data_IF_426094293368
#
_entry.id   IF_426094293368
#
_cell.length_a   1.000
_cell.length_b   1.000
_cell.length_c   1.000
_cell.angle_alpha   90.00
_cell.angle_beta   90.00
_cell.angle_gamma   90.00
#
_symmetry.space_group_name_H-M   'P 1'
#
loop_
_entity.id
_entity.type
_entity.pdbx_description
1 polymer ?
#
# COMPACT_ATOMS: atom_id res chain seq x y z
N UNK A 1 3.04 -3.23 20.24
CA UNK A 1 3.12 -4.57 20.91
C UNK A 1 4.28 -5.59 20.55
N UNK A 2 4.29 -5.50 19.52
CA UNK A 2 5.97 -6.67 19.06
C UNK A 2 7.12 -6.23 20.26
N UNK A 3 7.03 -4.71 21.34
CA UNK A 3 8.44 -4.43 21.83
C UNK A 3 8.06 -4.60 23.67
N UNK A 4 6.63 -5.08 23.63
CA UNK A 4 6.41 -4.73 24.93
C UNK A 4 6.84 -5.93 25.09
N UNK A 5 7.66 -6.08 26.91
CA UNK A 5 8.19 -6.63 27.58
C UNK A 5 7.53 -7.65 28.15
N UNK A 6 6.31 -6.85 28.81
CA UNK A 6 5.56 -7.67 29.99
C UNK A 6 3.91 -7.91 29.60
N UNK A 7 2.99 -8.85 29.90
CA UNK A 7 1.51 -8.68 29.59
C UNK A 7 1.08 -7.17 29.32
N UNK A 8 0.85 -6.82 30.25
CA UNK A 8 0.39 -5.46 30.18
C UNK A 8 0.47 -4.49 29.57
N UNK A 9 1.59 -4.33 29.14
CA UNK A 9 2.04 -3.66 27.91
C UNK A 9 1.64 -4.19 26.74
N UNK A 10 1.46 -5.13 26.47
CA UNK A 10 1.48 -5.66 25.31
C UNK A 10 -0.42 -5.92 25.05
N UNK A 11 -1.07 -6.15 26.14
CA UNK A 11 -2.76 -6.14 26.52
C UNK A 11 -3.03 -4.52 25.82
N UNK A 12 -2.24 -3.38 26.64
CA UNK A 12 -2.78 -2.23 26.58
C UNK A 12 -2.74 -1.87 25.24
N UNK A 13 -1.53 -2.00 24.42
CA UNK A 13 -0.54 -2.06 23.46
C UNK A 13 -1.71 -2.70 22.26
N UNK A 14 -2.17 -3.38 22.33
CA UNK A 14 -2.99 -4.62 21.41
C UNK A 14 -4.55 -3.98 21.32
N UNK A 15 -4.98 -3.47 22.19
CA UNK A 15 -6.73 -2.55 22.59
C UNK A 15 -5.93 -1.47 22.03
N UNK A 16 -5.28 -0.68 22.08
CA UNK A 16 -4.72 0.56 21.29
C UNK A 16 -5.20 0.83 19.64
N UNK A 17 -4.40 -0.43 19.52
CA UNK A 17 -4.02 -1.10 17.70
C UNK A 17 -5.48 -1.42 17.06
N UNK A 18 -6.43 -1.97 18.03
CA UNK A 18 -7.27 -2.70 17.88
C UNK A 18 -8.82 -1.68 17.89
N UNK A 19 -8.28 -0.42 19.08
CA UNK A 19 -9.34 0.42 18.76
C UNK A 19 -9.07 1.32 17.69
N UNK A 20 -7.57 1.83 16.77
CA UNK A 20 -7.34 2.33 15.73
C UNK A 20 -7.94 1.85 14.53
N UNK A 21 -7.97 0.18 14.51
CA UNK A 21 -8.78 -0.20 13.09
C UNK A 21 -9.51 0.05 13.46
N UNK A 22 -10.72 -0.11 14.55
CA UNK A 22 -12.24 0.18 14.48
C UNK A 22 -12.51 1.02 13.89
N UNK A 23 -11.92 2.03 14.79
CA UNK A 23 -11.65 4.19 14.04
C UNK A 23 -11.90 3.49 12.53
N UNK A 24 -10.84 3.25 12.30
CA UNK A 24 -10.54 3.33 10.52
C UNK A 24 -11.51 2.41 9.82
N UNK A 25 -12.08 1.67 10.43
CA UNK A 25 -12.86 0.57 9.57
C UNK A 25 -14.26 1.74 9.59
N UNK A 26 -14.90 2.76 10.52
CA UNK A 26 -15.69 3.34 10.60
C UNK A 26 -15.87 4.36 9.70
N UNK A 27 -14.24 5.14 9.68
CA UNK A 27 -14.03 6.42 9.32
C UNK A 27 -13.89 5.76 7.19
N UNK A 28 -13.19 4.61 6.69
CA UNK A 28 -13.30 4.02 5.45
C UNK A 28 -14.58 3.76 5.42
N UNK A 29 -16.13 3.63 6.17
CA UNK A 29 -16.69 3.46 5.76
C UNK A 29 -17.58 4.67 4.77
N UNK A 30 -17.15 6.35 5.60
CA UNK A 30 -17.55 7.57 4.92
C UNK A 30 -16.88 7.90 3.86
N UNK A 31 -15.55 7.79 3.65
CA UNK A 31 -14.69 8.30 3.18
C UNK A 31 -13.77 7.62 1.81
N UNK A 32 -13.46 7.42 0.63
CA UNK A 32 -12.48 6.88 0.21
C UNK A 32 -11.13 6.77 0.21
N UNK A 33 -10.71 7.65 0.63
CA UNK A 33 -9.24 8.04 1.08
C UNK A 33 -8.87 8.33 3.04
N UNK A 34 -8.03 8.35 3.58
CA UNK A 34 -8.04 9.03 4.59
C UNK A 34 -8.21 10.16 4.98
N UNK A 35 -7.73 11.19 4.23
CA UNK A 35 -7.93 12.67 3.71
C UNK A 35 -9.43 12.84 2.70
N UNK A 36 -10.25 12.40 2.78
CA UNK A 36 -11.28 12.19 1.57
C UNK A 36 -11.08 11.96 0.19
N UNK A 37 -10.92 12.54 -0.82
CA UNK A 37 -11.20 12.37 -2.24
C UNK A 37 -10.08 11.82 -3.06
N UNK A 38 -8.64 12.14 -1.98
CA UNK A 38 -7.06 12.10 -2.83
C UNK A 38 -6.95 11.17 -1.44
N UNK A 39 -5.84 10.71 -2.69
CA UNK A 39 -4.85 9.95 -2.12
C UNK A 39 -3.46 10.57 -1.46
N UNK A 40 -2.80 10.48 -0.32
CA UNK A 40 -2.41 11.32 0.66
C UNK A 40 -0.82 10.31 0.83
N UNK A 41 -0.02 11.62 1.53
CA UNK A 41 1.24 10.39 2.18
C UNK A 41 0.81 9.89 3.38
N UNK A 42 -0.20 10.25 4.07
CA UNK A 42 -1.12 9.30 5.03
C UNK A 42 -1.50 8.36 4.55
N UNK A 43 -2.13 7.91 3.46
CA UNK A 43 -2.52 7.30 2.22
C UNK A 43 -1.59 6.21 2.39
N UNK A 44 -0.66 6.42 1.79
CA UNK A 44 1.10 6.09 1.60
C UNK A 44 1.60 5.23 2.99
N UNK A 45 2.04 5.66 3.98
CA UNK A 45 2.16 5.22 5.12
C UNK A 45 1.40 4.41 5.74
N UNK A 46 0.40 4.09 5.89
CA UNK A 46 -1.23 3.43 6.47
C UNK A 46 -1.37 1.92 5.80
N UNK A 47 -0.97 2.02 4.62
CA UNK A 47 -0.81 1.22 3.62
C UNK A 47 0.21 -0.09 4.24
N UNK A 48 1.96 0.84 4.15
CA UNK A 48 2.71 -0.28 4.17
C UNK A 48 2.61 -0.59 5.39
N UNK A 49 1.92 -0.08 6.34
CA UNK A 49 1.89 -0.58 7.57
C UNK A 49 0.97 -1.88 7.58
N UNK A 50 -0.29 -1.95 6.90
CA UNK A 50 -1.22 -2.50 6.85
C UNK A 50 -1.14 -3.77 5.70
N UNK A 51 -0.21 -3.53 5.45
CA UNK A 51 -0.38 -4.67 3.79
C UNK A 51 0.33 -5.81 4.40
N UNK A 52 1.64 -5.38 5.53
CA UNK A 52 2.41 -6.26 6.27
C UNK A 52 1.55 -7.00 7.30
N UNK A 53 0.69 -6.26 7.49
CA UNK A 53 -0.12 -6.83 9.06
C UNK A 53 -0.18 -8.37 9.10
N UNK A 54 -1.36 -8.46 8.09
CA UNK A 54 -1.62 -10.24 8.03
C UNK A 54 -0.53 -11.12 7.22
N UNK A 55 0.28 -10.39 6.30
CA UNK A 55 1.51 -11.46 6.05
C UNK A 55 2.90 -11.74 6.93
N UNK A 56 2.82 -10.43 8.10
CA UNK A 56 4.19 -10.47 8.94
C UNK A 56 3.77 -10.49 10.79
N UNK A 57 2.88 -9.30 10.94
CA UNK A 57 2.65 -8.66 11.76
C UNK A 57 1.69 -9.85 12.98
N UNK A 58 0.70 -10.04 12.69
CA UNK A 58 -0.55 -11.14 12.67
C UNK A 58 0.06 -12.90 13.23
N UNK A 59 1.42 -13.24 12.35
CA UNK A 59 1.65 -14.52 12.47
C UNK A 59 2.66 -14.14 13.62
N UNK A 60 3.28 -13.37 14.10
CA UNK A 60 3.99 -12.99 15.47
C UNK A 60 3.24 -12.76 16.40
N UNK A 61 2.34 -12.26 16.53
CA UNK A 61 1.60 -11.61 17.41
C UNK A 61 1.03 -12.52 18.56
N UNK A 62 1.01 -14.09 18.16
CA UNK A 62 -0.12 -14.81 18.62
C UNK A 62 -1.82 -14.66 18.38
N UNK A 63 -2.51 -14.55 19.27
CA UNK A 63 -3.87 -14.44 18.91
C UNK A 63 -4.09 -13.47 18.71
N UNK A 64 -4.66 -13.22 17.73
CA UNK A 64 -5.09 -11.96 17.19
C UNK A 64 -6.60 -11.89 17.00
N UNK A 65 -7.54 -10.82 17.56
CA UNK A 65 -8.85 -10.16 17.60
C UNK A 65 -9.25 -10.38 16.46
N UNK A 66 -8.37 -10.53 14.84
CA UNK A 66 -8.81 -10.21 13.45
C UNK A 66 -7.79 -9.76 12.66
N UNK A 67 -7.88 -10.06 11.60
CA UNK A 67 -6.99 -9.47 10.43
C UNK A 67 -7.55 -8.56 9.75
N UNK A 68 -6.76 -7.66 9.57
CA UNK A 68 -7.17 -7.09 8.33
C UNK A 68 -7.65 -7.10 7.22
N UNK A 69 -8.16 -8.49 6.85
CA UNK A 69 -9.07 -8.50 5.87
C UNK A 69 -10.36 -9.02 6.26
N UNK A 70 -10.86 -9.24 7.46
CA UNK A 70 -11.83 -9.47 8.03
C UNK A 70 -12.52 -7.71 8.45
N UNK A 71 -12.08 -6.99 8.17
CA UNK A 71 -12.24 -5.80 8.18
C UNK A 71 -12.55 -4.88 6.97
N UNK A 72 -14.03 -5.27 6.68
CA UNK A 72 -14.48 -5.00 4.86
C UNK A 72 -13.94 -3.82 4.64
N UNK A 73 -14.36 -2.53 5.45
CA UNK A 73 -13.90 -0.63 4.68
C UNK A 73 -12.04 -0.95 4.66
N UNK A 74 -11.58 -1.19 5.68
CA UNK A 74 -10.25 -1.50 5.63
C UNK A 74 -9.62 -2.50 4.44
N UNK A 75 -10.09 -3.52 4.41
CA UNK A 75 -9.67 -4.10 3.42
C UNK A 75 -9.90 -3.88 1.61
N UNK A 76 -11.34 -3.28 1.62
CA UNK A 76 -11.48 -3.02 0.29
C UNK A 76 -10.90 -1.38 -0.26
N UNK A 77 -10.33 -0.68 1.04
CA UNK A 77 -9.21 0.53 0.86
C UNK A 77 -7.95 -0.07 0.62
N UNK A 78 -7.31 -0.82 1.14
CA UNK A 78 -6.11 -1.47 0.71
C UNK A 78 -6.04 -1.85 -0.83
N UNK A 79 -6.91 -2.59 -1.11
CA UNK A 79 -7.39 -3.54 -2.35
C UNK A 79 -7.58 -2.36 -3.35
N UNK A 80 -7.95 -1.15 -3.61
CA UNK A 80 -8.48 0.58 -3.72
C UNK A 80 -7.15 1.28 -4.48
N UNK A 81 -5.86 1.29 -3.36
CA UNK A 81 -4.76 1.54 -3.45
C UNK A 81 -3.89 0.87 -3.99
N UNK A 82 -4.44 -0.69 -3.94
CA UNK A 82 -3.24 -1.57 -4.91
C UNK A 82 -3.54 -1.23 -6.34
N UNK A 83 -4.79 -0.75 -7.09
CA UNK A 83 -5.24 -0.66 -8.38
C UNK A 83 -4.28 0.46 -8.83
N UNK A 84 -4.09 1.35 -7.69
CA UNK A 84 -3.19 2.51 -8.08
C UNK A 84 -1.25 1.54 -8.91
N UNK A 85 -0.98 1.71 -9.63
CA UNK A 85 0.34 0.72 -10.39
C UNK A 85 1.36 1.17 -9.25
N UNK A 86 1.24 2.51 -9.06
CA UNK A 86 2.67 3.41 -7.60
C UNK A 86 2.55 2.48 -6.50
N UNK A 87 1.22 1.63 -5.96
CA UNK A 87 1.33 0.64 -4.60
C UNK A 87 1.30 -1.09 -4.96
N UNK A 88 0.90 -0.58 -6.48
CA UNK A 88 1.18 -2.58 -7.18
C UNK A 88 2.53 -3.00 -7.18
N UNK A 89 3.01 -2.32 -7.91
CA UNK A 89 3.97 -2.37 -8.45
C UNK A 89 5.53 -2.13 -7.28
N UNK A 90 5.31 -1.40 -6.22
CA UNK A 90 5.84 -1.84 -4.94
C UNK A 90 5.43 -2.81 -3.85
N UNK A 91 4.75 -3.50 -3.79
CA UNK A 91 4.25 -4.70 -3.37
C UNK A 91 4.53 -6.08 -3.57
N UNK A 92 5.44 -6.16 -3.04
CA UNK A 92 5.99 -7.75 -3.25
C UNK A 92 5.61 -8.72 -2.48
N UNK A 93 4.50 -9.28 -2.54
CA UNK A 93 4.03 -10.49 -1.18
C UNK A 93 5.49 -11.68 -0.65
N UNK A 94 5.71 -12.14 -1.68
CA UNK A 94 6.57 -13.17 -1.71
C UNK A 94 8.01 -12.49 -0.98
N UNK A 95 8.57 -11.06 -1.35
CA UNK A 95 9.58 -10.69 -0.34
C UNK A 95 8.96 -10.23 1.36
N UNK A 96 7.93 -9.98 1.10
CA UNK A 96 7.25 -9.75 2.51
C UNK A 96 7.08 -11.49 3.49
N UNK A 97 6.84 -12.26 3.07
CA UNK A 97 6.78 -13.44 3.74
C UNK A 97 7.57 -14.00 3.68
N UNK A 98 8.64 -13.84 2.81
CA UNK A 98 10.50 -14.24 2.67
C UNK A 98 11.32 -13.53 3.90
N UNK A 99 10.87 -12.04 3.96
CA UNK A 99 10.95 -11.20 5.26
C UNK A 99 10.43 -11.91 7.12
N UNK A 100 9.31 -12.75 6.92
CA UNK A 100 8.58 -13.38 7.66
C UNK A 100 9.23 -14.44 7.92
N UNK A 101 9.52 -15.52 7.36
CA UNK A 101 10.34 -16.31 7.31
C UNK A 101 12.12 -16.16 8.06
N UNK A 102 12.51 -15.36 7.88
CA UNK A 102 14.18 -15.25 8.02
C UNK A 102 14.00 -14.21 9.62
N UNK A 103 13.03 -13.34 9.50
CA UNK A 103 13.44 -12.81 11.31
C UNK A 103 12.46 -13.60 12.16
N UNK A 104 11.95 -14.95 11.90
CA UNK A 104 11.91 -15.75 12.57
C UNK A 104 12.64 -16.82 13.46
N UNK A 105 14.27 -16.95 12.35
CA UNK A 105 14.68 -18.04 11.87
C UNK A 105 16.08 -17.05 13.12
N UNK A 106 16.19 -16.07 13.10
CA UNK A 106 17.18 -15.17 13.55
C UNK A 106 16.66 -14.77 15.13
N UNK A 107 15.50 -14.74 15.51
CA UNK A 107 15.63 -14.84 17.13
C UNK A 107 15.17 -16.50 17.87
N UNK A 108 16.14 -17.33 16.83
CA UNK A 108 16.23 -18.54 18.15
C UNK A 108 15.27 -19.45 18.03
N UNK A 109 13.82 -18.90 17.76
CA UNK A 109 12.17 -19.22 17.77
C UNK A 109 12.06 -20.34 16.67
N UNK A 110 11.69 -21.49 16.97
CA UNK A 110 11.03 -22.21 16.09
C UNK A 110 9.75 -21.32 14.85
N UNK A 111 10.17 -20.39 14.62
CA UNK A 111 9.41 -19.47 14.51
C UNK A 111 9.44 -19.61 12.70
N UNK A 112 10.15 -20.21 11.52
CA UNK A 112 9.92 -20.05 10.57
C UNK A 112 8.30 -21.29 10.62
N UNK A 113 8.29 -22.37 11.27
CA UNK A 113 7.69 -23.18 11.01
C UNK A 113 6.54 -22.79 11.44
N UNK A 114 6.11 -22.24 12.68
CA UNK A 114 4.68 -21.45 13.49
C UNK A 114 4.52 -20.08 12.78
N UNK A 115 5.45 -19.32 12.06
CA UNK A 115 5.49 -18.50 10.71
C UNK A 115 4.12 -19.29 9.96
N UNK A 116 4.72 -20.35 9.26
CA UNK A 116 4.09 -20.59 7.99
C UNK A 116 2.73 -21.33 8.43
N UNK A 117 2.44 -22.06 9.81
CA UNK A 117 1.47 -22.67 10.16
C UNK A 117 0.52 -21.32 10.29
N UNK A 118 0.81 -20.30 10.90
CA UNK A 118 0.26 -18.81 11.03
C UNK A 118 -0.22 -17.87 9.78
N UNK A 119 0.59 -18.27 8.71
CA UNK A 119 0.13 -17.41 7.72
C UNK A 119 -1.17 -18.10 6.58
N UNK A 120 -1.82 -17.34 6.27
CA UNK A 120 -3.06 -17.73 6.13
C UNK A 120 -2.45 -17.82 4.08
N UNK A 121 -3.24 -19.31 3.44
CA UNK A 121 -2.95 -20.07 2.32
C UNK A 121 -3.72 -19.68 1.26
N UNK A 122 -3.51 -18.35 0.83
CA UNK A 122 -4.04 -17.77 -0.18
C UNK A 122 -3.21 -17.12 -1.17
N UNK A 123 -4.37 -16.84 -2.24
CA UNK A 123 -2.72 -15.81 -3.31
C UNK A 123 -2.98 -14.47 -2.98
N UNK A 124 -1.89 -14.15 -2.38
CA UNK A 124 -2.69 -12.53 -2.38
C UNK A 124 -2.20 -11.71 -3.68
N UNK A 125 -1.71 -12.32 -4.56
CA UNK A 125 -1.42 -10.98 -5.39
C UNK A 125 -3.01 -10.88 -6.38
N UNK A 126 -3.34 -12.45 -6.27
CA UNK A 126 -4.88 -12.60 -7.17
C UNK A 126 -5.78 -12.10 -5.83
N UNK A 127 -6.08 -11.76 -4.80
CA UNK A 127 -6.79 -11.67 -3.73
C UNK A 127 -6.91 -10.02 -3.37
N UNK A 128 -5.47 -9.22 -4.21
CA UNK A 128 -5.37 -7.81 -4.06
C UNK A 128 -5.82 -7.13 -5.58
N UNK A 129 -5.75 -8.17 -6.28
CA UNK A 129 -5.98 -7.45 -8.00
C UNK A 129 -7.45 -7.00 -7.96
N UNK A 130 -8.40 -7.77 -7.05
CA UNK A 130 -10.03 -7.71 -7.11
C UNK A 130 -9.90 -6.17 -6.97
N UNK A 131 -10.74 -5.40 -8.28
CA UNK A 131 -11.31 -4.26 -7.95
C UNK A 131 -12.39 -4.00 -6.97
N UNK A 132 -12.42 -3.17 -6.37
CA UNK A 132 -13.24 -2.83 -5.40
C UNK A 132 -14.32 -1.25 -5.72
N UNK A 133 -15.30 -1.65 -5.36
CA UNK A 133 -16.00 -0.18 -5.49
C UNK A 133 -16.46 0.55 -4.71
N UNK A 134 -15.39 1.46 -4.40
CA UNK A 134 -15.09 2.91 -3.27
C UNK A 134 -15.63 3.86 -4.18
N UNK A 135 -15.40 3.76 -5.63
CA UNK A 135 -15.40 5.28 -6.10
C UNK A 135 -16.79 6.03 -5.58
N UNK A 136 -17.53 5.19 -5.30
CA UNK A 136 -19.44 6.09 -4.80
C UNK A 136 -18.65 7.23 -3.83
N UNK A 137 -17.74 6.21 -3.14
CA UNK A 137 -17.45 7.71 -1.53
C UNK A 137 -16.12 8.63 -2.15
N UNK A 138 -16.37 8.59 -3.57
CA UNK A 138 -15.66 10.21 -3.54
C UNK A 138 -16.76 10.83 -4.49
N UNK A 139 -16.38 12.46 -3.99
CA UNK A 139 -17.48 13.77 -4.58
C UNK A 139 -17.45 13.69 -5.78
N UNK A 140 -16.58 13.35 -6.58
CA UNK A 140 -15.90 13.20 -7.99
C UNK A 140 -15.37 12.02 -8.59
N UNK A 141 -15.67 10.97 -9.08
CA UNK A 141 -15.08 9.67 -9.15
C UNK A 141 -14.48 9.38 -10.11
N UNK A 142 -14.78 11.13 -10.89
CA UNK A 142 -13.59 10.93 -12.37
C UNK A 142 -12.84 12.01 -12.38
N UNK A 143 -11.80 12.45 -10.57
CA UNK A 143 -11.18 13.15 -10.48
C UNK A 143 -9.99 12.42 -10.62
N UNK A 144 -9.06 13.10 -10.87
CA UNK A 144 -7.41 11.96 -10.52
C UNK A 144 -7.23 11.68 -9.20
N UNK A 145 -7.33 10.51 -8.59
CA UNK A 145 -7.18 10.62 -7.04
C UNK A 145 -5.83 10.75 -6.09
N UNK A 146 -4.91 10.84 -7.42
CA UNK A 146 -3.33 10.98 -6.57
C UNK A 146 -3.11 12.67 -6.71
N UNK A 147 -3.79 13.52 -7.20
CA UNK A 147 -3.65 14.62 -7.40
C UNK A 147 -4.09 15.93 -7.43
N UNK A 148 -4.88 15.48 -6.50
CA UNK A 148 -5.78 17.05 -5.62
C UNK A 148 -6.01 18.11 -6.20
N UNK A 149 -6.76 19.01 -6.51
CA UNK A 149 -6.53 20.14 -7.34
C UNK A 149 -4.96 21.42 -7.23
N UNK A 150 -4.16 20.19 -6.42
CA UNK A 150 -2.37 20.93 -6.66
C UNK A 150 -1.96 21.02 -8.28
N UNK A 151 -2.22 21.69 -8.59
CA UNK A 151 -1.75 22.03 -10.34
C UNK A 151 -0.54 21.86 -10.23
N UNK A 152 0.49 22.22 -9.67
CA UNK A 152 1.38 22.39 -9.05
C UNK A 152 2.92 21.62 -9.90
N UNK A 153 1.80 20.04 -10.19
CA UNK A 153 2.40 18.56 -10.61
C UNK A 153 1.49 17.94 -11.75
N UNK A 154 1.42 18.29 -12.96
CA UNK A 154 1.01 17.64 -13.66
C UNK A 154 1.85 16.43 -13.65
N UNK A 155 1.91 15.30 -13.16
CA UNK A 155 2.60 14.40 -13.26
C UNK A 155 1.68 13.45 -14.09
N UNK A 156 2.28 13.23 -15.88
CA UNK A 156 1.63 12.54 -16.16
C UNK A 156 1.44 11.18 -15.85
N UNK A 157 -0.10 10.67 -15.74
CA UNK A 157 -0.03 9.50 -15.48
C UNK A 157 0.73 8.08 -16.18
N UNK A 158 1.02 8.35 -16.94
CA UNK A 158 2.68 7.51 -17.76
C UNK A 158 4.09 7.11 -16.57
N UNK A 159 4.16 8.35 -15.69
CA UNK A 159 5.17 7.93 -14.78
C UNK A 159 4.89 6.94 -13.68
N UNK A 160 3.01 6.33 -13.57
CA UNK A 160 3.68 5.51 -12.72
C UNK A 160 3.67 3.96 -13.63
N UNK A 161 3.35 3.98 -14.91
CA UNK A 161 3.48 2.80 -15.81
C UNK A 161 5.31 2.73 -15.75
N UNK A 162 5.56 1.82 -14.87
CA UNK A 162 7.07 1.49 -14.51
C UNK A 162 7.42 0.86 -15.49
N UNK A 163 6.86 0.29 -16.34
CA UNK A 163 7.33 -1.02 -17.35
C UNK A 163 6.94 -0.45 -18.74
N UNK A 164 6.52 1.12 -19.25
CA UNK A 164 7.04 2.05 -20.33
C UNK A 164 7.87 2.49 -20.44
N UNK A 165 8.77 1.59 -21.66
CA UNK A 165 9.87 3.19 -21.31
C UNK A 165 10.00 4.42 -21.76
N UNK A 166 10.31 4.95 -21.11
CA UNK A 166 10.14 6.48 -21.14
C UNK A 166 10.52 7.15 -22.84
N UNK A 167 9.24 7.75 -22.87
CA UNK A 167 9.37 8.22 -24.50
C UNK A 167 10.61 8.96 -25.03
N UNK A 168 11.37 8.38 -25.77
CA UNK A 168 12.40 8.68 -26.17
C UNK A 168 12.40 10.46 -26.38
N UNK A 169 13.16 11.08 -25.61
CA UNK A 169 13.23 12.67 -26.25
C UNK A 169 13.32 13.18 -27.52
N UNK A 170 12.63 13.18 -28.53
CA UNK A 170 13.17 13.27 -29.49
C UNK A 170 13.90 14.90 -29.34
N UNK A 171 15.50 14.14 -29.94
CA UNK A 171 16.27 15.48 -30.56
C UNK A 171 15.71 16.16 -31.40
N UNK A 172 15.24 17.46 -30.56
CA UNK A 172 14.89 18.57 -31.75
C UNK A 172 16.66 18.42 -32.56
N UNK A 173 16.21 18.23 -33.72
CA UNK A 173 17.31 18.57 -34.85
C UNK A 173 17.40 19.74 -34.77
N UNK A 174 18.97 20.57 -34.37
CA UNK A 174 18.98 21.76 -34.59
C UNK A 174 19.04 22.15 -36.36
N UNK A 175 18.31 23.46 -36.76
CA UNK A 175 18.38 23.32 -38.21
C UNK A 175 19.63 23.84 -38.69
N UNK A 176 20.44 23.19 -40.12
CA UNK A 176 21.45 23.45 -39.99
C UNK A 176 21.94 25.33 -40.57
N UNK A 177 22.94 24.96 -40.04
CA UNK A 177 23.67 26.41 -39.86
C UNK A 177 23.77 27.55 -41.83
N UNK A 178 22.99 28.03 -41.38
CA UNK A 178 23.11 29.10 -42.50
C UNK A 178 24.54 29.50 -42.96
N UNK A 179 24.90 28.85 -43.64
CA UNK A 179 26.59 29.26 -44.11
C UNK A 179 26.20 30.76 -45.24
N UNK A 180 27.02 32.24 -44.49
CA UNK A 180 26.66 32.98 -45.06
C UNK A 180 28.16 33.02 -46.08
N UNK A 181 27.45 33.16 -46.85
CA UNK A 181 28.66 33.42 -48.22
C UNK A 181 28.74 34.72 -48.31
N UNK A 182 29.98 35.18 -47.92
CA UNK A 182 30.44 36.97 -48.24
C UNK A 182 31.17 36.84 -48.94
N UNK A 183 31.13 37.09 -50.71
CA UNK A 183 32.07 37.68 -51.55
C UNK A 183 31.87 38.99 -51.43
#
# INVERSE_FOLDING_TARGET
MLNAVELAQYVESAKQFYGALEELETALGATRFLAGDFVTEADAALYVTLVRFDLLYSCYLGPVKYRVQDLKNVSDYLKDLYQIPAFAHHTDFAAIIRQGRIAGEEDGFRASTHYDLALPKIDWDAQWKVSTERAYLSSDPTHPIYLGNNRRFDIDPTWYDLGAESPKKEEKETPPSCGCYCG
#
